data_IF_890237114296
#
_entry.id   IF_890237114296
#
_cell.length_a   1.000
_cell.length_b   1.000
_cell.length_c   1.000
_cell.angle_alpha   90.00
_cell.angle_beta   90.00
_cell.angle_gamma   90.00
#
_symmetry.space_group_name_H-M   'P 1'
#
loop_
_entity.id
_entity.type
_entity.pdbx_description
1 polymer ?
#
# COMPACT_ATOMS: atom_id res chain seq x y z
N UNK A 1 4.99 12.48 -23.89
CA UNK A 1 6.06 11.41 -23.79
C UNK A 1 5.46 10.42 -25.14
N UNK A 2 6.23 9.43 -26.02
CA UNK A 2 6.21 9.05 -27.22
C UNK A 2 6.30 7.82 -26.65
N UNK A 3 6.05 6.45 -28.06
CA UNK A 3 6.47 4.97 -27.60
C UNK A 3 7.09 4.65 -28.78
N UNK A 4 7.47 5.80 -29.95
CA UNK A 4 8.20 5.16 -30.89
C UNK A 4 9.16 6.04 -31.00
N UNK A 5 10.77 5.46 -31.24
CA UNK A 5 11.90 5.50 -30.49
C UNK A 5 13.03 5.52 -32.13
N UNK A 6 12.48 5.92 -33.59
CA UNK A 6 13.06 6.94 -34.37
C UNK A 6 13.12 7.74 -34.14
N UNK A 7 14.43 8.48 -35.01
CA UNK A 7 14.83 9.79 -35.04
C UNK A 7 13.97 10.87 -34.96
N UNK A 8 12.74 10.77 -36.53
CA UNK A 8 11.95 11.80 -36.60
C UNK A 8 10.92 11.58 -35.57
N UNK A 9 10.69 10.79 -34.77
CA UNK A 9 9.32 10.54 -33.85
C UNK A 9 10.03 11.30 -32.30
N UNK A 10 11.13 10.63 -32.06
CA UNK A 10 11.92 11.55 -31.24
C UNK A 10 12.42 12.89 -31.23
N UNK A 11 12.92 13.57 -32.32
CA UNK A 11 13.05 15.05 -32.87
C UNK A 11 11.36 15.96 -32.73
N UNK A 12 10.49 14.97 -32.86
CA UNK A 12 9.02 15.46 -33.25
C UNK A 12 8.43 15.61 -31.40
N UNK A 13 9.21 14.73 -30.81
CA UNK A 13 8.46 14.86 -29.09
C UNK A 13 9.13 16.01 -28.17
N UNK A 14 10.73 16.13 -28.51
CA UNK A 14 11.63 17.23 -28.18
C UNK A 14 10.66 18.70 -28.54
N UNK A 15 10.72 18.81 -30.19
CA UNK A 15 10.14 20.00 -30.66
C UNK A 15 8.85 20.36 -30.37
N UNK A 16 7.81 19.51 -29.74
CA UNK A 16 6.84 19.69 -29.01
C UNK A 16 6.74 20.19 -27.97
N UNK A 17 7.97 19.62 -26.86
CA UNK A 17 8.05 20.03 -25.57
C UNK A 17 8.44 21.34 -25.67
N UNK A 18 9.72 21.39 -26.64
CA UNK A 18 9.74 23.08 -26.66
C UNK A 18 8.36 24.16 -26.99
N UNK A 19 7.93 23.66 -27.76
CA UNK A 19 6.37 25.02 -27.78
C UNK A 19 5.95 24.75 -26.86
N UNK A 20 5.23 23.81 -26.28
CA UNK A 20 4.75 23.61 -25.17
C UNK A 20 5.24 24.38 -23.81
N UNK A 21 6.49 24.44 -23.40
CA UNK A 21 7.31 24.57 -22.58
C UNK A 21 7.39 26.76 -22.83
N UNK A 22 7.34 27.18 -23.91
CA UNK A 22 7.04 28.50 -24.62
C UNK A 22 5.87 29.68 -24.52
N UNK A 23 4.88 28.45 -24.38
CA UNK A 23 3.61 28.72 -24.08
C UNK A 23 3.01 29.19 -22.42
N UNK A 24 4.12 28.10 -21.69
CA UNK A 24 3.54 28.24 -20.25
C UNK A 24 4.02 29.50 -19.55
N UNK A 25 3.57 29.85 -18.43
CA UNK A 25 3.43 30.49 -17.81
C UNK A 25 4.83 30.44 -17.05
N UNK A 26 5.56 31.15 -16.51
CA UNK A 26 6.59 31.08 -15.53
C UNK A 26 6.10 30.51 -13.91
N UNK A 27 6.69 29.59 -14.00
CA UNK A 27 6.63 29.12 -12.51
C UNK A 27 7.92 29.74 -11.87
N UNK A 28 6.71 30.20 -10.53
CA UNK A 28 7.61 30.69 -9.78
C UNK A 28 8.01 29.67 -8.52
N UNK A 29 8.08 28.77 -8.94
CA UNK A 29 8.48 27.49 -7.88
C UNK A 29 9.59 27.22 -8.32
N UNK A 30 10.01 27.24 -9.78
CA UNK A 30 11.27 26.52 -10.55
C UNK A 30 12.09 26.19 -9.78
N UNK A 31 12.32 25.28 -9.73
CA UNK A 31 14.05 24.96 -9.31
C UNK A 31 15.15 24.16 -10.25
N UNK A 32 15.85 25.01 -10.85
CA UNK A 32 17.45 24.15 -11.88
C UNK A 32 17.13 22.56 -11.52
N UNK A 33 17.50 22.42 -12.78
CA UNK A 33 17.66 20.68 -12.85
C UNK A 33 19.12 20.47 -12.05
N UNK A 34 18.22 19.23 -11.19
CA UNK A 34 20.26 18.23 -10.81
C UNK A 34 21.42 18.40 -11.56
N UNK A 35 22.23 18.57 -11.00
CA UNK A 35 23.56 17.99 -11.69
C UNK A 35 23.57 16.78 -11.66
N UNK A 36 24.94 16.25 -11.40
CA UNK A 36 25.32 14.95 -11.28
C UNK A 36 24.96 14.69 -9.67
N UNK A 37 24.67 13.59 -9.56
CA UNK A 37 24.06 12.79 -8.29
C UNK A 37 25.45 11.43 -7.59
N UNK A 38 25.07 11.36 -6.67
CA UNK A 38 25.93 9.93 -6.26
C UNK A 38 24.84 9.04 -5.18
N UNK A 39 24.62 7.91 -6.10
CA UNK A 39 23.34 6.91 -5.66
C UNK A 39 24.27 5.99 -4.92
N UNK A 40 23.41 5.19 -3.83
CA UNK A 40 24.10 4.34 -3.18
C UNK A 40 24.07 3.02 -3.62
N UNK A 41 24.47 1.97 -3.83
CA UNK A 41 24.56 0.80 -4.04
C UNK A 41 23.29 0.13 -4.42
N UNK A 42 22.85 -0.64 -5.89
CA UNK A 42 21.91 -0.82 -6.54
C UNK A 42 21.00 -2.00 -5.71
N UNK A 43 20.19 -1.23 -5.42
CA UNK A 43 19.05 -2.38 -4.77
C UNK A 43 18.41 -3.53 -5.67
N UNK A 44 17.99 -4.54 -5.25
CA UNK A 44 17.60 -6.15 -5.34
C UNK A 44 16.64 -5.73 -6.22
N UNK A 45 16.18 -4.60 -6.70
CA UNK A 45 14.85 -4.33 -7.58
C UNK A 45 14.72 -5.34 -9.30
N UNK A 46 15.78 -5.87 -9.42
CA UNK A 46 15.45 -6.79 -10.33
C UNK A 46 15.75 -8.63 -10.35
N UNK A 47 15.07 -9.15 -10.76
CA UNK A 47 15.49 -10.46 -10.60
C UNK A 47 15.09 -11.16 -11.77
N UNK A 48 16.29 -12.06 -12.04
CA UNK A 48 15.90 -12.94 -13.78
C UNK A 48 15.15 -13.83 -13.85
N UNK A 49 14.92 -14.82 -12.71
CA UNK A 49 13.82 -15.66 -12.73
C UNK A 49 12.57 -14.56 -13.31
N UNK A 50 12.20 -13.45 -12.84
CA UNK A 50 10.73 -13.12 -13.07
C UNK A 50 10.93 -12.77 -14.67
N UNK A 51 12.24 -11.78 -15.07
CA UNK A 51 12.22 -11.50 -16.39
C UNK A 51 12.44 -12.17 -17.31
N UNK A 52 12.33 -13.68 -17.01
CA UNK A 52 12.33 -14.95 -17.51
C UNK A 52 11.12 -15.61 -17.74
N UNK A 53 9.91 -15.01 -17.09
CA UNK A 53 8.62 -16.23 -17.37
C UNK A 53 8.36 -15.99 -18.42
N UNK A 54 7.87 -17.16 -18.64
CA UNK A 54 7.04 -17.87 -20.21
C UNK A 54 5.48 -17.26 -19.78
N UNK A 55 4.94 -17.75 -21.05
CA UNK A 55 3.10 -17.70 -21.32
C UNK A 55 2.84 -18.94 -20.22
N UNK A 56 3.55 -20.16 -20.50
CA UNK A 56 3.32 -21.66 -19.72
C UNK A 56 2.99 -21.20 -18.41
N UNK A 57 3.69 -20.23 -17.39
CA UNK A 57 3.65 -19.74 -16.10
C UNK A 57 2.18 -19.06 -15.45
N UNK A 58 2.17 -18.24 -16.37
CA UNK A 58 0.50 -17.54 -16.62
C UNK A 58 -0.23 -18.78 -16.69
N UNK A 59 -0.40 -19.89 -18.10
CA UNK A 59 -1.44 -20.29 -18.28
C UNK A 59 -1.91 -21.16 -16.51
N UNK A 60 -0.28 -22.06 -16.25
CA UNK A 60 -0.48 -23.13 -15.01
C UNK A 60 -1.19 -21.69 -13.26
N UNK A 61 -0.72 -20.83 -13.60
CA UNK A 61 -1.21 -19.91 -12.21
C UNK A 61 -2.92 -20.15 -12.53
N UNK A 62 -3.45 -19.75 -14.07
CA UNK A 62 -5.10 -19.85 -14.13
C UNK A 62 -5.41 -21.00 -13.66
N UNK A 63 -4.74 -22.32 -14.15
CA UNK A 63 -5.61 -23.69 -14.08
C UNK A 63 -5.31 -24.01 -12.43
N UNK A 64 -4.32 -23.33 -11.93
CA UNK A 64 -4.14 -23.43 -9.70
C UNK A 64 -5.23 -22.78 -10.10
N UNK A 65 -5.50 -21.52 -10.13
CA UNK A 65 -7.23 -20.82 -9.54
C UNK A 65 -8.21 -21.16 -9.62
N UNK A 66 -8.72 -21.72 -10.94
CA UNK A 66 -9.82 -22.09 -12.08
C UNK A 66 -10.04 -23.65 -11.11
N UNK A 67 -9.19 -24.46 -11.15
CA UNK A 67 -9.26 -25.94 -11.07
C UNK A 67 -10.13 -26.07 -9.75
N UNK A 68 -9.71 -25.71 -8.95
CA UNK A 68 -9.66 -25.72 -7.30
C UNK A 68 -11.15 -25.16 -7.03
N UNK A 69 -11.18 -24.17 -7.58
CA UNK A 69 -12.79 -22.87 -7.48
C UNK A 69 -13.73 -23.94 -7.97
N UNK A 70 -13.63 -24.53 -9.03
CA UNK A 70 -14.91 -25.35 -9.70
C UNK A 70 -15.38 -26.01 -8.74
N UNK A 71 -13.97 -27.05 -7.81
CA UNK A 71 -14.48 -28.52 -7.22
C UNK A 71 -15.26 -27.82 -6.08
N UNK A 72 -15.28 -26.17 -5.73
CA UNK A 72 -15.87 -25.66 -4.14
C UNK A 72 -17.14 -25.25 -4.76
N UNK A 73 -17.43 -25.28 -5.83
CA UNK A 73 -18.98 -24.64 -6.77
C UNK A 73 -18.66 -22.94 -6.18
N UNK A 74 -16.93 -22.26 -6.75
CA UNK A 74 -16.83 -20.88 -6.51
C UNK A 74 -16.05 -20.45 -7.66
N UNK A 75 -16.49 -19.46 -8.29
CA UNK A 75 -16.02 -18.68 -9.78
C UNK A 75 -14.77 -18.08 -9.15
N UNK A 76 -13.55 -18.27 -10.03
CA UNK A 76 -12.44 -17.52 -9.87
C UNK A 76 -12.51 -16.36 -10.85
N UNK A 77 -11.98 -15.26 -10.86
CA UNK A 77 -11.93 -14.03 -12.08
C UNK A 77 -10.47 -12.98 -11.07
N UNK A 78 -9.79 -13.07 -11.88
CA UNK A 78 -8.30 -13.00 -11.17
C UNK A 78 -7.67 -12.26 -12.25
N UNK A 79 -6.07 -11.39 -11.60
CA UNK A 79 -5.42 -10.65 -13.07
C UNK A 79 -3.63 -11.44 -12.46
N UNK A 80 -3.30 -11.65 -13.27
CA UNK A 80 -1.77 -11.55 -13.38
C UNK A 80 -1.01 -11.29 -14.24
N UNK A 81 -0.74 -10.09 -14.02
CA UNK A 81 0.54 -9.56 -14.62
C UNK A 81 2.39 -9.75 -14.20
N UNK A 82 3.13 -9.76 -15.34
CA UNK A 82 4.44 -10.08 -15.08
C UNK A 82 4.81 -8.48 -15.39
N UNK A 83 5.95 -8.39 -14.88
CA UNK A 83 6.61 -7.06 -15.47
C UNK A 83 8.59 -7.16 -16.11
N UNK A 84 8.83 -6.34 -16.29
CA UNK A 84 10.27 -6.09 -16.47
C UNK A 84 10.60 -5.23 -17.25
N UNK A 85 11.06 -3.97 -16.65
CA UNK A 85 11.61 -2.89 -17.32
C UNK A 85 13.15 -2.04 -16.71
N UNK A 86 13.24 -1.03 -17.69
CA UNK A 86 14.10 0.15 -16.63
C UNK A 86 13.19 1.58 -16.70
N UNK A 87 14.00 2.28 -15.86
CA UNK A 87 13.52 3.77 -16.08
C UNK A 87 14.81 4.72 -15.65
N UNK A 88 15.08 5.38 -16.47
CA UNK A 88 16.36 6.47 -16.65
C UNK A 88 15.68 8.15 -16.78
N UNK A 89 16.93 8.83 -15.99
CA UNK A 89 16.69 9.99 -15.80
C UNK A 89 18.05 10.84 -16.28
N UNK A 90 17.93 11.51 -17.36
CA UNK A 90 19.20 12.47 -17.82
C UNK A 90 18.71 13.77 -18.40
N UNK A 91 19.76 14.66 -18.17
CA UNK A 91 19.27 15.96 -18.19
C UNK A 91 20.74 16.76 -18.71
N UNK A 92 20.45 17.88 -19.07
CA UNK A 92 21.81 18.69 -19.93
C UNK A 92 22.85 19.01 -18.72
N UNK A 93 22.43 19.17 -17.57
CA UNK A 93 23.19 19.49 -16.50
C UNK A 93 24.32 18.05 -16.19
N UNK A 94 23.93 17.09 -16.64
CA UNK A 94 24.83 16.06 -16.70
C UNK A 94 24.52 14.77 -15.50
N UNK A 95 23.24 15.08 -14.85
CA UNK A 95 22.46 14.41 -14.22
C UNK A 95 22.27 13.11 -15.09
N UNK A 96 22.32 11.80 -14.72
CA UNK A 96 22.08 10.63 -14.90
C UNK A 96 21.83 9.79 -13.99
N UNK A 97 20.63 9.19 -14.19
CA UNK A 97 20.18 7.67 -13.13
C UNK A 97 19.74 6.46 -14.17
N UNK A 98 19.83 5.71 -13.44
CA UNK A 98 19.07 4.32 -14.10
C UNK A 98 18.64 3.53 -12.81
N UNK A 99 17.56 2.73 -13.05
CA UNK A 99 17.41 1.60 -12.66
C UNK A 99 16.36 0.82 -13.35
N UNK A 100 16.40 -0.71 -13.22
CA UNK A 100 15.95 -1.86 -13.74
C UNK A 100 15.20 -2.69 -12.45
N UNK A 101 14.14 -2.84 -12.87
CA UNK A 101 13.12 -4.04 -12.04
C UNK A 101 12.00 -4.68 -12.88
N UNK A 102 11.96 -5.88 -11.52
CA UNK A 102 10.71 -7.09 -11.92
C UNK A 102 9.93 -6.82 -11.18
N UNK A 103 8.84 -7.25 -11.80
CA UNK A 103 7.20 -7.38 -10.73
C UNK A 103 6.73 -8.60 -11.23
N UNK A 104 6.00 -9.26 -10.38
CA UNK A 104 4.92 -10.37 -10.26
C UNK A 104 3.71 -9.93 -9.82
N UNK A 105 2.78 -9.43 -10.17
CA UNK A 105 1.49 -9.05 -9.05
C UNK A 105 -0.01 -10.02 -9.54
N UNK A 106 -0.46 -10.81 -8.29
CA UNK A 106 -1.50 -11.33 -9.02
C UNK A 106 -2.48 -11.26 -7.68
N UNK A 107 -3.69 -11.04 -8.02
CA UNK A 107 -4.94 -10.64 -7.23
C UNK A 107 -5.46 -11.58 -7.93
N UNK A 108 -6.92 -12.45 -7.27
CA UNK A 108 -7.85 -13.27 -7.17
C UNK A 108 -9.11 -13.12 -6.64
N UNK A 109 -10.22 -12.95 -7.02
CA UNK A 109 -11.70 -13.16 -6.31
C UNK A 109 -12.28 -13.88 -6.61
N UNK A 110 -12.53 -14.88 -5.54
CA UNK A 110 -13.53 -15.78 -5.67
C UNK A 110 -15.00 -15.69 -5.01
N UNK A 111 -15.85 -16.02 -5.63
CA UNK A 111 -17.43 -15.88 -5.59
C UNK A 111 -18.50 -17.13 -5.35
N UNK A 112 -18.90 -17.51 -4.45
CA UNK A 112 -19.57 -18.46 -4.50
C UNK A 112 -20.58 -18.32 -5.68
N UNK A 113 -20.88 -19.28 -6.08
CA UNK A 113 -21.69 -19.37 -7.60
C UNK A 113 -23.53 -18.99 -7.32
N UNK A 114 -23.97 -19.33 -5.59
CA UNK A 114 -25.18 -19.15 -5.13
C UNK A 114 -25.13 -17.64 -4.79
N UNK A 115 -24.05 -16.87 -5.06
CA UNK A 115 -24.08 -15.64 -4.78
C UNK A 115 -23.74 -15.02 -3.74
N UNK A 116 -24.03 -15.66 -2.65
CA UNK A 116 -23.63 -15.24 -1.42
C UNK A 116 -22.40 -15.36 -0.61
N UNK A 117 -21.00 -15.86 -1.25
CA UNK A 117 -19.87 -16.18 -0.80
C UNK A 117 -19.05 -14.99 -1.31
N UNK A 118 -17.70 -14.18 -1.08
CA UNK A 118 -16.94 -13.70 -1.43
C UNK A 118 -15.70 -13.99 -0.67
N UNK A 119 -14.39 -13.77 -1.56
CA UNK A 119 -13.17 -13.99 -1.05
C UNK A 119 -12.20 -13.48 -1.51
N UNK A 120 -11.20 -13.15 -1.38
CA UNK A 120 -10.14 -12.12 -2.30
C UNK A 120 -8.40 -12.22 -1.32
N UNK A 121 -7.36 -12.26 -2.38
CA UNK A 121 -6.38 -12.75 -2.27
C UNK A 121 -5.96 -12.46 -3.09
N UNK A 122 -4.22 -11.64 -2.60
CA UNK A 122 -3.22 -11.14 -3.47
C UNK A 122 -2.15 -11.24 -2.87
N UNK A 123 -0.62 -11.42 -3.86
CA UNK A 123 0.31 -11.41 -3.60
C UNK A 123 1.00 -10.59 -4.63
N UNK A 124 2.15 -9.79 -4.24
CA UNK A 124 3.01 -8.55 -5.09
C UNK A 124 4.48 -9.08 -4.92
N UNK A 125 5.45 -9.48 -5.72
CA UNK A 125 6.61 -9.21 -5.28
C UNK A 125 7.70 -9.62 -6.88
N UNK A 126 9.01 -8.43 -6.46
CA UNK A 126 9.93 -8.69 -7.56
C UNK A 126 10.79 -10.01 -8.07
N UNK A 127 10.57 -11.29 -7.04
CA UNK A 127 10.79 -12.58 -7.76
C UNK A 127 9.73 -13.25 -7.62
N UNK A 128 9.98 -14.05 -8.58
CA UNK A 128 8.28 -14.77 -9.21
C UNK A 128 8.84 -16.19 -8.39
N UNK A 129 9.81 -16.60 -7.36
CA UNK A 129 9.76 -17.78 -6.66
C UNK A 129 9.51 -17.48 -5.60
N UNK A 130 8.92 -16.06 -4.87
CA UNK A 130 8.21 -15.89 -3.45
C UNK A 130 6.75 -15.63 -3.50
N UNK A 131 6.43 -15.70 -5.05
CA UNK A 131 4.90 -15.88 -4.60
C UNK A 131 4.27 -17.28 -5.13
N UNK A 132 3.50 -17.68 -4.58
CA UNK A 132 2.50 -18.79 -4.56
C UNK A 132 1.53 -18.88 -4.81
N UNK A 133 0.94 -19.13 -6.14
CA UNK A 133 -0.26 -18.48 -6.46
C UNK A 133 -1.49 -19.60 -6.36
N UNK A 134 -1.23 -21.27 -6.22
CA UNK A 134 -2.21 -21.89 -5.44
C UNK A 134 -2.32 -21.61 -4.02
N UNK A 135 -1.56 -20.96 -3.19
CA UNK A 135 -1.53 -21.18 -2.23
C UNK A 135 -2.63 -20.01 -1.95
N UNK A 136 -2.07 -18.69 -2.74
CA UNK A 136 -2.98 -17.51 -2.78
C UNK A 136 -4.44 -18.12 -3.10
N UNK A 137 -4.80 -18.56 -4.24
CA UNK A 137 -5.86 -18.65 -4.47
C UNK A 137 -6.76 -19.64 -3.92
N UNK A 138 -6.15 -20.51 -3.14
CA UNK A 138 -7.13 -21.62 -2.11
C UNK A 138 -7.55 -20.79 -0.78
N UNK A 139 -6.71 -19.39 -0.18
CA UNK A 139 -7.03 -18.54 0.30
C UNK A 139 -8.14 -17.69 -0.01
N UNK A 140 -8.26 -17.26 -0.91
CA UNK A 140 -9.56 -16.73 -1.51
C UNK A 140 -10.89 -17.69 -1.24
N UNK A 141 -10.40 -18.77 -2.21
CA UNK A 141 -11.33 -19.87 -1.83
C UNK A 141 -11.69 -20.26 -0.41
N UNK A 142 -11.06 -20.58 0.42
CA UNK A 142 -11.49 -20.84 1.88
C UNK A 142 -12.23 -19.69 2.30
N UNK A 143 -11.97 -18.19 2.38
CA UNK A 143 -12.90 -16.93 2.40
C UNK A 143 -14.36 -17.41 1.79
N UNK A 144 -14.29 -17.63 0.13
CA UNK A 144 -15.33 -17.12 -0.43
C UNK A 144 -16.42 -18.28 0.56
N UNK A 145 -15.85 -19.59 0.54
CA UNK A 145 -16.46 -20.88 0.88
C UNK A 145 -17.12 -20.62 2.73
N UNK A 146 -16.48 -19.87 3.35
CA UNK A 146 -16.35 -19.29 4.55
C UNK A 146 -17.37 -18.35 4.85
N UNK A 147 -17.78 -17.44 3.83
CA UNK A 147 -18.50 -16.01 3.67
C UNK A 147 -19.91 -16.35 3.19
N UNK A 148 -19.80 -17.54 2.95
CA UNK A 148 -21.14 -18.09 2.90
C UNK A 148 -22.59 -17.51 3.66
N UNK A 149 -23.18 -17.26 3.37
CA UNK A 149 -24.92 -16.82 4.29
C UNK A 149 -24.70 -15.81 5.39
N UNK A 150 -24.08 -14.91 5.26
CA UNK A 150 -23.37 -13.98 6.14
C UNK A 150 -24.43 -13.43 6.95
N UNK A 151 -24.37 -13.11 7.97
CA UNK A 151 -25.72 -12.37 8.68
C UNK A 151 -25.29 -11.16 9.23
N UNK A 152 -26.43 -10.48 9.46
CA UNK A 152 -26.20 -9.19 9.55
C UNK A 152 -25.99 -9.29 11.15
N UNK A 153 -25.11 -8.30 11.97
CA UNK A 153 -25.18 -8.27 13.30
C UNK A 153 -25.18 -6.27 13.33
N UNK A 154 -24.88 -5.66 14.75
CA UNK A 154 -25.72 -4.11 15.10
C UNK A 154 -24.09 -3.68 14.61
N UNK A 155 -24.45 -2.56 13.79
CA UNK A 155 -22.80 -1.24 13.63
C UNK A 155 -22.75 -1.16 15.04
N UNK A 156 -21.72 -1.03 15.47
CA UNK A 156 -20.80 -0.19 16.42
C UNK A 156 -19.03 -0.34 16.51
N UNK A 157 -18.78 -0.09 17.79
CA UNK A 157 -17.34 -0.29 18.54
C UNK A 157 -16.67 -1.78 18.30
N UNK A 158 -15.85 -2.14 17.35
CA UNK A 158 -15.59 -3.55 18.01
C UNK A 158 -14.15 -3.66 18.10
N UNK A 159 -13.44 -4.45 18.67
CA UNK A 159 -12.10 -4.88 18.81
C UNK A 159 -11.90 -5.77 17.24
N UNK A 160 -10.88 -5.47 16.23
CA UNK A 160 -11.08 -5.93 14.98
C UNK A 160 -9.49 -6.44 14.69
N UNK A 161 -9.72 -7.59 14.67
CA UNK A 161 -7.79 -8.19 13.64
C UNK A 161 -8.39 -8.05 12.63
N UNK A 162 -6.82 -7.06 11.68
CA UNK A 162 -6.68 -6.63 10.18
C UNK A 162 -5.76 -7.96 9.55
N UNK A 163 -5.89 -8.62 8.89
CA UNK A 163 -5.24 -8.56 8.33
C UNK A 163 -3.78 -7.76 7.20
N UNK A 164 -2.61 -8.14 7.09
CA UNK A 164 -1.79 -7.24 6.29
C UNK A 164 -2.39 -6.36 5.56
N UNK A 165 -3.09 -6.58 4.24
CA UNK A 165 -3.52 -6.34 3.54
C UNK A 165 -4.97 -4.85 3.94
N UNK A 166 -5.41 -5.35 4.97
CA UNK A 166 -6.34 -4.64 5.61
C UNK A 166 -5.44 -2.93 6.31
N UNK A 167 -4.76 -3.73 7.17
CA UNK A 167 -3.64 -2.72 8.03
C UNK A 167 -2.85 -1.70 6.54
N UNK A 168 -2.60 -2.46 5.80
CA UNK A 168 -1.83 -1.82 4.80
C UNK A 168 -2.87 -0.71 4.28
N UNK A 169 -4.08 -0.72 3.86
CA UNK A 169 -5.52 0.20 2.93
C UNK A 169 -5.07 1.54 4.15
N UNK A 170 -5.17 1.15 5.32
CA UNK A 170 -5.55 2.11 6.43
C UNK A 170 -4.04 3.04 6.32
N UNK A 171 -2.96 2.04 6.96
CA UNK A 171 -1.58 2.68 6.83
C UNK A 171 -1.19 3.43 6.17
N UNK A 172 -1.45 3.18 4.69
CA UNK A 172 -0.72 4.04 3.34
C UNK A 172 -1.72 5.46 3.72
N UNK A 173 -2.60 5.84 4.17
CA UNK A 173 -3.68 7.11 4.06
C UNK A 173 -2.50 8.19 4.96
N UNK A 174 -2.00 7.86 5.59
CA UNK A 174 -0.89 8.66 6.64
C UNK A 174 -0.11 8.75 5.81
N UNK A 175 0.74 8.20 4.93
CA UNK A 175 1.84 8.49 4.03
C UNK A 175 1.97 9.44 3.52
N UNK A 176 0.93 10.61 2.92
CA UNK A 176 1.13 11.84 2.92
C UNK A 176 1.18 12.73 4.19
N UNK A 177 2.93 12.61 4.01
CA UNK A 177 3.46 13.32 5.05
C UNK A 177 4.14 14.41 5.10
N UNK A 178 3.74 15.54 3.86
CA UNK A 178 4.41 16.60 3.28
C UNK A 178 3.94 17.60 3.99
N UNK A 179 5.43 18.09 4.19
CA UNK A 179 5.80 19.31 4.98
C UNK A 179 5.10 20.77 4.27
N UNK A 180 4.96 20.73 3.37
CA UNK A 180 4.10 22.24 2.42
C UNK A 180 2.91 22.00 3.14
N UNK A 181 1.87 21.01 2.75
CA UNK A 181 0.61 21.49 3.33
C UNK A 181 0.39 20.80 4.75
N UNK A 182 1.20 20.35 5.52
CA UNK A 182 1.45 20.60 6.60
C UNK A 182 1.72 22.65 7.38
N UNK A 183 2.34 22.61 7.06
CA UNK A 183 2.89 24.23 6.83
C UNK A 183 1.54 25.33 6.78
N UNK A 184 1.46 24.65 5.66
CA UNK A 184 -0.31 25.66 5.39
C UNK A 184 -1.52 25.02 6.09
N UNK A 185 -1.63 24.49 6.93
CA UNK A 185 -2.79 24.23 8.11
C UNK A 185 -3.57 22.90 7.50
N UNK A 186 -3.28 22.63 5.83
CA UNK A 186 -4.02 21.58 5.05
C UNK A 186 -3.89 19.87 5.81
N UNK A 187 -3.50 19.66 6.72
CA UNK A 187 -3.00 18.28 6.91
C UNK A 187 -3.21 17.77 8.63
N UNK A 188 -3.24 16.72 8.32
CA UNK A 188 -3.03 16.07 10.22
C UNK A 188 -2.21 16.34 10.84
N UNK A 189 -1.15 16.31 9.78
CA UNK A 189 -0.08 16.95 10.92
C UNK A 189 1.11 18.72 11.38
N UNK A 190 -0.45 19.76 10.57
CA UNK A 190 -0.51 20.64 11.19
C UNK A 190 -0.75 20.91 12.64
N UNK A 191 0.25 22.26 12.93
CA UNK A 191 -0.39 22.59 14.57
C UNK A 191 -1.44 24.12 14.21
N UNK A 192 -2.66 23.81 15.42
CA UNK A 192 -3.17 24.92 15.86
C UNK A 192 -1.89 26.25 16.02
N UNK A 193 -2.79 27.34 15.55
CA UNK A 193 -1.58 28.00 15.48
C UNK A 193 -0.46 28.41 14.60
N UNK A 194 -0.18 27.34 13.61
CA UNK A 194 0.86 27.06 12.72
C UNK A 194 1.83 26.18 12.71
N UNK A 195 2.63 26.10 11.99
CA UNK A 195 3.96 24.82 11.83
C UNK A 195 3.29 23.57 11.58
N UNK A 196 4.32 22.52 12.09
CA UNK A 196 4.36 20.93 11.88
C UNK A 196 4.51 20.33 13.22
N UNK A 197 3.33 18.96 12.98
CA UNK A 197 4.27 18.53 14.11
C UNK A 197 5.14 17.41 14.07
N UNK A 198 5.92 17.72 13.27
CA UNK A 198 7.45 17.12 13.61
C UNK A 198 7.94 17.35 14.79
N UNK A 199 8.59 16.22 15.62
CA UNK A 199 8.63 15.50 16.60
C UNK A 199 7.72 15.49 17.56
N UNK A 200 6.93 15.66 17.40
CA UNK A 200 5.58 15.27 18.29
C UNK A 200 4.97 13.35 18.30
N UNK A 201 4.91 13.17 19.82
CA UNK A 201 4.01 12.03 19.64
C UNK A 201 2.80 11.62 18.81
N UNK A 202 2.42 10.91 17.36
CA UNK A 202 1.14 11.04 16.92
C UNK A 202 0.17 9.58 16.91
N UNK A 203 1.04 8.75 17.50
CA UNK A 203 0.67 7.39 17.56
C UNK A 203 0.67 6.83 18.79
N UNK A 204 0.58 5.10 19.04
CA UNK A 204 0.81 4.55 19.77
C UNK A 204 2.85 4.48 19.44
N UNK A 205 3.34 4.02 20.90
CA UNK A 205 4.51 4.18 20.44
C UNK A 205 5.38 2.70 20.36
N UNK A 206 4.70 1.79 20.09
CA UNK A 206 5.34 0.13 19.19
C UNK A 206 5.14 0.16 17.86
N UNK A 207 4.75 1.85 17.11
CA UNK A 207 4.14 1.87 16.00
C UNK A 207 5.58 2.84 15.14
N UNK A 208 6.01 1.84 14.57
CA UNK A 208 7.39 2.30 14.12
C UNK A 208 7.64 2.00 12.46
N UNK A 209 7.85 2.94 11.39
CA UNK A 209 7.01 3.21 10.01
C UNK A 209 8.28 3.83 9.63
N UNK A 210 8.89 3.70 8.60
CA UNK A 210 10.09 3.34 7.77
C UNK A 210 10.34 3.51 6.09
N UNK A 211 11.33 3.78 5.32
CA UNK A 211 11.20 3.52 4.12
C UNK A 211 13.09 3.33 4.26
N UNK A 212 13.46 2.09 3.11
CA UNK A 212 14.54 1.25 3.34
C UNK A 212 15.06 0.52 1.85
N UNK A 213 15.58 1.67 0.70
CA UNK A 213 15.50 0.85 -0.95
C UNK A 213 16.06 -0.38 -0.61
N UNK A 214 17.09 -0.58 0.43
CA UNK A 214 17.54 -1.61 0.36
C UNK A 214 17.11 -3.04 1.28
N UNK A 215 15.90 -2.46 1.62
CA UNK A 215 15.27 -3.85 2.60
C UNK A 215 14.69 -5.11 0.89
N UNK A 216 15.30 -5.91 1.71
CA UNK A 216 15.19 -7.59 0.55
C UNK A 216 13.72 -8.01 0.44
N UNK A 217 12.68 -7.54 1.22
CA UNK A 217 11.41 -7.98 1.14
C UNK A 217 10.67 -7.03 0.12
N UNK A 218 11.28 -5.64 0.27
CA UNK A 218 10.66 -4.64 -0.31
C UNK A 218 11.33 -3.62 -1.05
N UNK A 219 12.16 -4.00 -2.17
CA UNK A 219 13.35 -3.55 -2.30
C UNK A 219 12.78 -2.15 -3.48
N UNK A 220 13.41 -1.04 -3.33
CA UNK A 220 13.46 0.12 -4.28
C UNK A 220 14.51 0.84 -4.91
N UNK A 221 14.26 1.60 -5.98
CA UNK A 221 15.34 2.04 -6.33
C UNK A 221 15.84 2.86 -5.52
N UNK A 222 16.77 3.10 -5.48
CA UNK A 222 17.92 4.41 -4.88
C UNK A 222 18.07 5.47 -5.66
N UNK A 223 17.09 6.20 -6.18
CA UNK A 223 16.66 7.39 -6.71
C UNK A 223 15.19 7.72 -6.84
N UNK A 224 14.81 9.24 -6.72
CA UNK A 224 13.64 9.80 -6.83
C UNK A 224 13.33 10.14 -8.06
N UNK A 225 12.02 10.02 -8.68
CA UNK A 225 11.71 10.45 -10.10
C UNK A 225 12.41 12.02 -10.41
N UNK A 226 12.67 12.71 -9.64
CA UNK A 226 13.51 13.72 -10.11
C UNK A 226 15.09 13.56 -9.53
N UNK A 227 15.65 12.64 -9.33
CA UNK A 227 17.22 11.76 -9.26
C UNK A 227 17.88 12.27 -7.80
N UNK A 228 16.83 12.67 -7.14
CA UNK A 228 17.71 12.85 -6.00
C UNK A 228 17.97 11.56 -5.16
N UNK A 229 19.01 11.04 -4.66
CA UNK A 229 19.27 10.18 -3.87
C UNK A 229 18.81 9.73 -2.74
N UNK A 230 18.32 8.64 -2.72
CA UNK A 230 17.20 7.90 -1.11
C UNK A 230 17.94 7.40 -0.99
N UNK A 231 17.69 7.65 0.27
CA UNK A 231 18.35 7.02 1.95
C UNK A 231 17.43 6.37 3.07
N UNK A 232 17.55 5.49 3.41
CA UNK A 232 17.09 5.40 4.62
C UNK A 232 16.83 6.00 5.27
N UNK A 233 15.01 6.38 5.78
CA UNK A 233 14.46 6.95 6.97
C UNK A 233 13.49 7.08 7.53
N UNK A 234 12.96 7.18 9.16
CA UNK A 234 12.30 6.72 9.84
C UNK A 234 11.17 7.86 9.34
N UNK A 235 10.23 7.54 9.45
CA UNK A 235 8.67 8.62 9.19
C UNK A 235 8.02 8.57 10.44
N UNK A 236 7.71 7.25 11.23
CA UNK A 236 7.29 7.78 12.63
C UNK A 236 8.31 6.32 12.88
N UNK A 237 8.68 7.13 14.45
CA UNK A 237 9.75 6.57 15.13
C UNK A 237 9.18 6.34 16.52
N UNK A 238 9.15 5.27 17.30
CA UNK A 238 8.16 4.93 18.27
C UNK A 238 7.13 6.03 18.65
N UNK A 239 6.27 5.99 17.35
CA UNK A 239 4.84 6.67 17.79
C UNK A 239 5.29 7.97 17.41
N UNK A 240 6.23 8.48 17.36
CA UNK A 240 6.77 10.01 17.35
C UNK A 240 6.39 10.28 15.66
N UNK A 241 6.55 11.72 15.00
CA UNK A 241 6.92 12.19 13.75
C UNK A 241 8.43 12.29 13.10
N UNK A 242 8.88 11.85 12.46
CA UNK A 242 10.30 11.53 12.68
C UNK A 242 10.77 12.39 11.55
N UNK A 243 10.11 12.42 10.51
CA UNK A 243 10.24 13.01 9.45
C UNK A 243 9.49 13.52 8.81
N UNK A 244 9.28 14.52 8.06
CA UNK A 244 8.02 14.80 6.57
C UNK A 244 8.83 14.85 5.52
N UNK A 245 8.20 15.01 4.48
CA UNK A 245 8.50 14.70 2.92
C UNK A 245 8.67 16.46 2.58
N UNK A 246 9.86 16.56 2.07
CA UNK A 246 10.35 18.20 2.03
C UNK A 246 10.61 17.58 0.11
N UNK A 247 9.77 18.38 -0.85
CA UNK A 247 10.39 18.47 -2.35
C UNK A 247 11.66 19.61 -2.08
N UNK A 248 12.36 19.85 -3.07
CA UNK A 248 13.52 20.72 -3.13
C UNK A 248 12.91 22.47 -3.27
N UNK A 249 11.60 22.68 -4.17
CA UNK A 249 11.23 23.81 -3.55
C UNK A 249 10.83 24.36 -1.94
N UNK A 250 10.35 23.66 -0.97
CA UNK A 250 9.86 23.96 -0.20
C UNK A 250 10.43 23.45 0.96
N UNK A 251 11.98 23.05 0.88
CA UNK A 251 13.05 22.44 1.58
C UNK A 251 14.13 23.80 1.42
N UNK A 252 13.96 24.72 0.07
CA UNK A 252 14.82 25.91 0.15
C UNK A 252 14.13 26.89 0.84
N UNK A 253 12.61 27.36 0.60
CA UNK A 253 12.07 28.07 1.67
C UNK A 253 12.42 28.04 2.79
N UNK A 254 12.72 26.92 3.83
CA UNK A 254 12.04 26.55 5.10
C UNK A 254 14.27 26.19 5.11
N UNK A 255 14.77 26.68 4.21
CA UNK A 255 16.67 25.98 4.99
C UNK A 255 16.50 24.68 5.04
N UNK A 256 16.21 23.60 4.87
CA UNK A 256 16.06 22.33 5.17
C UNK A 256 16.79 21.67 4.05
N UNK A 257 17.37 20.32 4.02
CA UNK A 257 17.31 19.51 3.38
C UNK A 257 16.72 18.83 2.81
N UNK A 258 16.36 18.81 1.27
CA UNK A 258 14.84 18.18 0.97
C UNK A 258 15.44 16.66 0.93
N UNK A 259 13.69 15.88 1.43
CA UNK A 259 13.45 14.57 1.78
C UNK A 259 12.48 13.98 0.76
N UNK A 260 12.83 13.50 -0.21
CA UNK A 260 12.12 12.87 -1.57
C UNK A 260 11.27 11.48 -0.77
N UNK A 261 10.19 11.01 -0.56
CA UNK A 261 9.61 10.06 -0.15
C UNK A 261 8.85 9.28 -1.00
N UNK A 262 8.69 7.93 -0.90
CA UNK A 262 8.38 6.79 -1.15
C UNK A 262 9.81 5.92 -2.05
N UNK A 263 9.19 5.01 -2.85
CA UNK A 263 10.14 3.79 -2.61
C UNK A 263 9.40 2.52 -2.56
N UNK A 264 9.70 2.30 -1.09
CA UNK A 264 8.75 1.69 -0.15
C UNK A 264 8.10 2.16 1.09
N UNK A 265 7.30 1.00 1.99
CA UNK A 265 7.33 1.48 3.20
C UNK A 265 7.16 0.05 4.07
N UNK A 266 7.98 0.87 4.93
CA UNK A 266 8.11 -0.56 6.11
C UNK A 266 7.65 -0.07 7.32
N UNK A 267 6.43 -1.02 7.88
CA UNK A 267 6.01 -0.92 9.28
C UNK A 267 6.44 -2.51 9.85
N UNK A 268 7.12 -1.81 11.34
CA UNK A 268 8.05 -3.10 12.05
C UNK A 268 6.87 -3.74 12.52
N UNK A 269 6.63 -4.97 12.63
CA UNK A 269 5.55 -6.03 13.12
C UNK A 269 6.35 -6.81 14.03
N UNK A 270 5.17 -7.62 14.53
CA UNK A 270 5.57 -8.40 15.89
C UNK A 270 5.38 -9.82 15.57
N UNK A 271 5.51 -10.93 16.34
CA UNK A 271 5.69 -12.43 16.40
C UNK A 271 4.38 -13.07 16.20
N UNK A 272 3.24 -12.51 16.15
CA UNK A 272 1.73 -13.03 16.47
C UNK A 272 1.64 -13.55 15.22
N UNK A 273 0.90 -14.69 14.84
CA UNK A 273 0.17 -14.48 13.78
C UNK A 273 -1.73 -14.14 13.91
N UNK A 274 -2.08 -14.04 12.26
CA UNK A 274 -3.56 -13.87 12.60
C UNK A 274 -4.57 -14.82 13.42
N UNK A 275 -3.90 -16.09 13.73
CA UNK A 275 -4.99 -16.80 14.11
C UNK A 275 -4.66 -16.65 15.68
N UNK A 276 -3.32 -16.57 16.43
CA UNK A 276 -2.85 -16.57 17.58
C UNK A 276 -3.81 -14.92 18.35
N UNK A 277 -4.02 -13.68 17.26
CA UNK A 277 -4.87 -12.75 17.46
C UNK A 277 -5.97 -12.97 17.66
N UNK A 278 -6.59 -14.31 17.07
CA UNK A 278 -8.23 -14.39 16.64
C UNK A 278 -8.05 -14.89 17.94
N UNK A 279 -7.06 -16.13 18.43
CA UNK A 279 -7.43 -16.98 19.61
C UNK A 279 -7.53 -16.11 20.68
N UNK A 280 -6.40 -14.83 20.53
CA UNK A 280 -6.61 -13.76 22.05
C UNK A 280 -7.98 -12.85 21.97
N UNK A 281 -8.92 -13.13 21.09
CA UNK A 281 -10.00 -12.13 20.87
C UNK A 281 -11.53 -12.80 21.26
N UNK A 282 -11.89 -12.30 22.76
CA UNK A 282 -13.26 -12.57 23.19
C UNK A 282 -14.27 -11.96 22.24
N UNK A 283 -14.11 -10.90 22.16
CA UNK A 283 -15.54 -10.79 21.07
C UNK A 283 -15.04 -9.87 19.26
N UNK A 284 -15.00 -9.74 18.59
CA UNK A 284 -14.59 -9.10 17.62
C UNK A 284 -14.81 -9.28 16.25
N UNK A 285 -13.93 -8.61 15.12
CA UNK A 285 -14.41 -8.63 13.52
C UNK A 285 -12.73 -9.27 12.78
N UNK A 286 -12.90 -9.78 12.36
CA UNK A 286 -12.05 -10.05 11.44
C UNK A 286 -12.29 -9.30 10.27
N UNK A 287 -11.34 -8.53 10.04
CA UNK A 287 -11.00 -8.13 8.53
C UNK A 287 -10.68 -8.28 7.95
N UNK A 288 -11.01 -9.22 6.35
CA UNK A 288 -9.17 -9.32 5.45
C UNK A 288 -9.13 -8.10 4.60
N UNK A 289 -10.18 -7.53 3.87
CA UNK A 289 -9.89 -6.32 2.98
C UNK A 289 -10.70 -5.06 3.74
N UNK A 290 -10.43 -4.22 3.29
CA UNK A 290 -10.89 -3.04 3.03
C UNK A 290 -11.14 -2.58 1.31
N UNK A 291 -12.58 -1.96 0.78
CA UNK A 291 -12.84 -1.19 -0.30
C UNK A 291 -13.11 -0.01 -0.01
N UNK A 292 -12.90 1.02 -1.66
CA UNK A 292 -14.00 2.36 -1.52
C UNK A 292 -13.67 3.33 -0.56
N UNK A 293 -11.82 3.42 -0.04
CA UNK A 293 -11.82 4.08 0.99
C UNK A 293 -11.58 5.58 0.39
N UNK A 294 -12.64 6.19 0.85
CA UNK A 294 -12.81 7.94 0.67
C UNK A 294 -12.30 8.68 1.96
N UNK A 295 -11.51 10.10 1.40
CA UNK A 295 -11.00 11.06 2.39
C UNK A 295 -12.52 11.42 3.05
N UNK A 296 -12.80 11.83 4.10
CA UNK A 296 -14.04 12.93 4.73
C UNK A 296 -12.95 14.19 5.10
N UNK A 297 -12.34 13.78 6.03
CA UNK A 297 -11.66 14.88 6.64
C UNK A 297 -9.86 15.37 6.87
N UNK A 298 -9.53 15.81 5.94
CA UNK A 298 -7.94 16.10 5.92
C UNK A 298 -7.04 16.72 7.44
N UNK A 299 -8.00 17.12 8.29
CA UNK A 299 -6.98 17.73 9.21
C UNK A 299 -7.33 16.57 10.45
N UNK A 300 -8.22 15.98 10.83
CA UNK A 300 -8.73 14.86 11.26
C UNK A 300 -8.33 13.56 10.76
N UNK A 301 -7.41 13.16 9.26
CA UNK A 301 -7.24 11.80 8.96
C UNK A 301 -8.34 10.84 8.88
N UNK A 302 -10.08 11.86 8.72
CA UNK A 302 -11.08 10.44 8.70
C UNK A 302 -11.22 10.38 7.52
N UNK A 303 -11.87 9.00 7.42
CA UNK A 303 -12.17 8.12 6.21
C UNK A 303 -13.31 7.67 6.18
N UNK A 304 -13.97 7.24 5.18
CA UNK A 304 -14.96 6.15 5.30
C UNK A 304 -14.83 5.36 3.80
N UNK A 305 -15.19 4.21 4.23
CA UNK A 305 -14.86 2.70 3.34
C UNK A 305 -15.61 1.69 3.77
N UNK A 306 -15.43 0.48 3.34
CA UNK A 306 -16.28 -1.03 3.57
C UNK A 306 -15.43 -1.91 4.02
N UNK A 307 -16.29 -3.03 4.40
CA UNK A 307 -15.41 -4.03 4.68
C UNK A 307 -15.66 -4.55 3.26
N UNK A 308 -14.88 -5.92 2.77
CA UNK A 308 -15.03 -6.49 1.71
C UNK A 308 -14.30 -7.62 1.66
N UNK A 309 -15.22 -8.69 0.79
CA UNK A 309 -14.58 -9.92 0.49
C UNK A 309 -14.16 -11.18 1.54
N UNK A 310 -15.12 -10.78 2.71
CA UNK A 310 -14.73 -11.94 4.04
C UNK A 310 -14.81 -11.27 5.22
N UNK A 311 -15.49 -10.63 5.87
CA UNK A 311 -15.75 -10.37 6.93
C UNK A 311 -16.08 -11.25 8.13
N UNK A 312 -15.57 -11.82 8.96
CA UNK A 312 -15.78 -12.45 9.95
C UNK A 312 -16.07 -12.37 11.99
N UNK A 313 -17.36 -12.79 12.13
CA UNK A 313 -16.95 -12.46 13.59
C UNK A 313 -16.46 -13.49 14.49
N UNK A 314 -15.78 -12.95 15.40
CA UNK A 314 -15.17 -13.66 15.99
C UNK A 314 -15.72 -13.83 18.13
N UNK A 315 -16.04 -15.11 18.11
CA UNK A 315 -16.31 -14.93 20.13
C UNK A 315 -15.56 -16.04 20.31
N UNK A 316 -15.22 -16.01 21.39
CA UNK A 316 -14.27 -17.01 22.50
C UNK A 316 -13.15 -17.27 21.91
N UNK A 317 -12.49 -16.49 21.08
CA UNK A 317 -11.26 -17.06 20.39
C UNK A 317 -11.28 -17.88 19.12
N UNK A 318 -12.46 -17.66 18.39
CA UNK A 318 -12.89 -18.39 17.16
C UNK A 318 -13.97 -18.03 16.06
N UNK A 319 -13.51 -17.48 14.88
CA UNK A 319 -14.60 -17.62 13.97
C UNK A 319 -15.57 -18.24 14.39
N UNK A 320 -16.58 -17.45 14.50
CA UNK A 320 -18.15 -18.25 14.66
C UNK A 320 -18.94 -18.08 13.11
N UNK A 321 -19.32 -17.11 12.93
CA UNK A 321 -19.72 -16.92 11.29
C UNK A 321 -19.65 -15.69 10.64
N UNK A 322 -19.58 -15.95 9.04
CA UNK A 322 -19.40 -15.13 8.53
C UNK A 322 -20.54 -13.68 8.50
N UNK A 323 -20.23 -12.23 8.44
CA UNK A 323 -20.92 -11.27 8.82
C UNK A 323 -21.15 -10.39 7.32
N UNK A 324 -22.07 -9.68 6.72
CA UNK A 324 -22.81 -8.55 6.17
C UNK A 324 -21.18 -7.39 6.62
N UNK A 325 -20.67 -7.24 5.30
CA UNK A 325 -19.89 -6.12 4.93
C UNK A 325 -20.77 -5.12 5.67
N UNK A 326 -19.48 -4.39 6.18
CA UNK A 326 -19.91 -2.63 7.08
C UNK A 326 -19.54 -1.74 6.24
N UNK A 327 -19.83 -0.45 6.28
CA UNK A 327 -19.20 0.63 6.31
C UNK A 327 -18.52 0.81 7.67
N UNK A 328 -17.16 1.34 7.30
CA UNK A 328 -16.79 2.27 8.51
C UNK A 328 -16.02 3.85 8.17
N UNK A 329 -16.17 4.65 9.88
CA UNK A 329 -15.75 5.73 9.50
C UNK A 329 -15.02 5.63 10.44
N UNK A 330 -13.55 5.72 9.88
CA UNK A 330 -11.78 5.84 10.45
C UNK A 330 -11.02 6.80 10.67
N UNK A 331 -9.99 6.99 11.75
CA UNK A 331 -8.68 7.71 11.14
C UNK A 331 -7.34 6.48 11.64
N UNK A 332 -6.76 6.50 10.56
CA UNK A 332 -5.64 5.93 10.55
C UNK A 332 -4.94 6.37 12.28
N UNK A 333 -4.87 7.43 12.57
CA UNK A 333 -4.32 7.97 13.99
C UNK A 333 -5.35 7.49 15.49
N UNK A 334 -6.68 7.28 15.26
CA UNK A 334 -7.30 6.98 16.07
C UNK A 334 -6.77 5.27 16.25
N UNK A 335 -6.92 4.42 14.87
CA UNK A 335 -6.81 3.14 14.55
C UNK A 335 -5.38 2.36 15.22
N UNK A 336 -4.57 3.56 15.02
CA UNK A 336 -2.59 3.55 15.14
C UNK A 336 -2.87 3.57 16.88
N UNK A 337 -3.51 4.38 17.64
CA UNK A 337 -3.52 4.66 19.04
C UNK A 337 -4.05 3.74 19.98
N UNK A 338 -5.24 3.01 19.06
CA UNK A 338 -5.98 1.82 20.06
C UNK A 338 -5.75 0.57 19.35
N UNK A 339 -4.01 0.12 19.12
CA UNK A 339 -3.50 -1.01 18.64
C UNK A 339 -3.26 -1.66 20.03
N UNK A 340 -3.57 -2.66 19.75
CA UNK A 340 -3.22 -3.80 20.78
C UNK A 340 -2.31 -5.24 20.81
N UNK A 341 -2.44 -5.55 19.38
CA UNK A 341 -1.13 -6.16 19.16
C UNK A 341 -0.65 -6.13 17.70
N UNK A 342 1.11 -6.10 17.04
CA UNK A 342 0.98 -6.02 16.18
C UNK A 342 1.69 -7.65 15.78
N UNK A 343 1.15 -8.28 14.21
CA UNK A 343 1.41 -9.49 13.84
C UNK A 343 2.78 -9.54 12.99
N UNK A 344 2.77 -10.61 12.62
CA UNK A 344 4.19 -10.84 11.57
C UNK A 344 3.82 -10.04 10.55
N UNK A 345 4.94 -9.43 10.12
CA UNK A 345 4.97 -8.91 8.40
C UNK A 345 4.75 -9.68 7.07
N UNK A 346 3.66 -8.78 6.72
CA UNK A 346 3.55 -9.76 5.32
C UNK A 346 4.09 -8.49 3.99
N UNK A 347 4.23 -8.78 2.87
CA UNK A 347 4.68 -8.01 1.48
C UNK A 347 2.78 -7.42 1.16
N UNK A 348 2.50 -6.22 1.72
CA UNK A 348 0.87 -6.48 1.59
C UNK A 348 0.47 -5.92 -0.02
N UNK A 349 -0.68 -6.36 -0.28
CA UNK A 349 -1.20 -5.96 -1.80
C UNK A 349 -2.40 -4.46 -1.26
N UNK A 350 -2.48 -3.58 -1.41
CA UNK A 350 -3.73 -2.79 -1.12
C UNK A 350 -4.84 -2.71 -2.08
N UNK A 351 -5.89 -2.57 -1.43
CA UNK A 351 -7.17 -3.14 -2.41
C UNK A 351 -8.02 -2.24 -3.67
N UNK A 352 -7.00 -1.13 -3.55
CA UNK A 352 -7.14 -0.32 -4.65
C UNK A 352 -5.43 -0.58 -5.31
N UNK A 353 -4.92 -1.34 -5.29
CA UNK A 353 -3.65 -1.76 -6.18
C UNK A 353 -2.05 -0.93 -5.63
N UNK A 354 -1.58 -1.98 -5.89
CA UNK A 354 0.09 -1.39 -6.04
C UNK A 354 0.55 -1.39 -4.54
N UNK A 355 1.97 -1.18 -4.53
CA UNK A 355 2.17 -0.88 -3.38
C UNK A 355 3.50 -1.51 -2.54
N UNK A 356 4.83 -0.80 -2.81
CA UNK A 356 5.53 -1.75 -1.94
C UNK A 356 5.91 -1.96 -0.61
N UNK A 357 4.81 -2.39 -0.22
CA UNK A 357 4.73 -2.19 1.49
C UNK A 357 4.99 -3.60 2.43
N UNK A 358 5.79 -3.23 3.41
CA UNK A 358 5.47 -4.80 4.15
C UNK A 358 5.43 -4.26 5.47
N UNK A 359 4.07 -4.96 5.67
CA UNK A 359 2.72 -4.31 6.36
C UNK A 359 2.58 -5.64 7.63
N UNK A 360 2.35 -5.30 9.13
CA UNK A 360 1.78 -6.38 9.81
C UNK A 360 0.42 -6.37 9.98
N UNK A 361 -0.41 -7.67 10.43
CA UNK A 361 -1.55 -7.96 10.68
C UNK A 361 -1.57 -7.16 12.08
N UNK A 362 -2.65 -6.88 12.34
CA UNK A 362 -3.16 -5.97 13.49
C UNK A 362 -4.14 -6.53 14.21
N UNK A 363 -4.09 -6.15 15.34
CA UNK A 363 -5.35 -6.21 16.39
C UNK A 363 -5.36 -5.17 16.91
N UNK A 364 -6.72 -4.58 16.89
CA UNK A 364 -7.47 -2.67 17.06
C UNK A 364 -8.44 -2.94 17.77
N UNK A 365 -8.54 -2.42 18.98
CA UNK A 365 -9.53 -2.23 19.73
C UNK A 365 -10.67 -0.92 19.42
N UNK A 366 -11.91 -1.02 19.48
CA UNK A 366 -12.90 0.45 19.56
C UNK A 366 -13.09 0.76 17.98
N UNK A 367 -12.51 -0.43 17.14
CA UNK A 367 -12.73 0.51 15.43
C UNK A 367 -14.30 0.73 14.84
N UNK A 368 -14.58 1.38 14.77
CA UNK A 368 -16.11 1.75 14.68
C UNK A 368 -16.58 1.50 12.60
N UNK A 369 -17.43 0.96 13.58
CA UNK A 369 -18.55 0.53 12.02
C UNK A 369 -19.49 1.46 12.04
N UNK A 370 -20.05 2.09 11.20
CA UNK A 370 -21.28 3.18 10.95
C UNK A 370 -23.04 2.70 10.59
N UNK A 371 -22.40 1.42 9.26
CA UNK A 371 -23.71 0.87 8.57
C UNK A 371 -23.28 -0.60 8.25
N UNK A 372 -24.56 -0.98 8.05
CA UNK A 372 -24.22 -2.37 7.15
C UNK A 372 -23.84 -2.33 5.95
N UNK A 373 -23.76 -2.75 5.06
CA UNK A 373 -23.05 -2.56 3.54
C UNK A 373 -23.53 -4.02 2.75
N UNK A 374 -24.61 -3.47 1.88
CA UNK A 374 -25.17 -4.57 1.20
C UNK A 374 -24.40 -4.92 -0.27
N UNK A 375 -22.71 -4.53 -0.37
CA UNK A 375 -21.87 -4.55 -1.35
C UNK A 375 -21.52 -6.51 -1.23
N UNK A 376 -21.20 -6.81 -2.15
CA UNK A 376 -20.72 -8.41 -2.07
C UNK A 376 -19.34 -8.17 -2.90
#
# INVERSE_FOLDING_TARGET
SINEFDDVSLEKVVRRAQEVAQLAPENPEFMEPLGPQTYGADSKTFIESTAGIKPEYRAQVAADSINPAVEKDVTAAGYLEDSKGFFAIANSKGLFAYNKSTGVDFTVTMRSNDGTGSGWAAATHNDVNKINPAMISKRAIDKAVMSREAKAIEPGKYTVVLEASASADLVRLMLNMNARTADEGRSFLSKKGGGTKLGEKLVDERVNIYSDPWNEDVPASVWSGDGQPRKKYDLIKNGVVANLSYDRYWASQKGVAPLPFGGNTIMVGGSASVEDMIKDTKKGILVTRFWYIRPVDPQTLLYTGLTRDGTFYIENGKIKHPIKNFRFNESPIIMLNNLETLGRQERAVTSEGGGNSFMPSMKIRDFTFTSLSDAV
#
